data_IF_105762487982
#
_entry.id   IF_105762487982
#
_cell.length_a   1.000
_cell.length_b   1.000
_cell.length_c   1.000
_cell.angle_alpha   90.00
_cell.angle_beta   90.00
_cell.angle_gamma   90.00
#
_symmetry.space_group_name_H-M   'P 1'
#
loop_
_entity.id
_entity.type
_entity.pdbx_description
1 polymer ?
#
# COMPACT_ATOMS: atom_id res chain seq x y z
N UNK A 1 8.64 -3.85 39.01
CA UNK A 1 6.97 -3.72 38.34
C UNK A 1 7.01 -2.62 37.52
N UNK A 2 6.81 -3.38 35.86
CA UNK A 2 6.63 -2.56 34.82
C UNK A 2 5.69 -1.86 34.52
N UNK A 3 5.91 -0.66 34.42
CA UNK A 3 4.30 0.39 34.28
C UNK A 3 3.71 -0.08 32.66
N UNK A 4 4.35 -0.21 32.48
CA UNK A 4 3.91 -1.05 30.68
C UNK A 4 3.03 -2.22 31.27
N UNK A 5 3.13 -3.35 31.96
CA UNK A 5 2.56 -4.41 32.54
C UNK A 5 1.48 -3.82 33.16
N UNK A 6 1.65 -3.18 34.53
CA UNK A 6 0.24 -2.74 34.79
C UNK A 6 -0.76 -1.93 33.99
N UNK A 7 -0.21 -1.23 32.84
CA UNK A 7 -1.08 -0.61 31.88
C UNK A 7 -1.60 -1.61 31.39
N UNK A 8 -1.47 -3.06 30.54
CA UNK A 8 -1.37 -4.25 30.17
C UNK A 8 -2.29 -5.43 31.36
N UNK A 9 -2.18 -5.11 32.28
CA UNK A 9 -3.30 -5.97 33.47
C UNK A 9 -4.13 -5.10 33.95
N UNK A 10 -3.75 -3.93 33.46
CA UNK A 10 -5.61 -3.02 33.87
C UNK A 10 -6.29 -2.82 32.95
N UNK A 11 -5.92 -3.55 31.25
CA UNK A 11 -6.60 -3.57 30.09
C UNK A 11 -7.56 -4.76 30.51
N UNK A 12 -6.55 -5.75 30.91
CA UNK A 12 -7.18 -7.39 31.18
C UNK A 12 -8.49 -7.42 31.99
N UNK A 13 -8.13 -6.19 33.40
CA UNK A 13 -9.68 -5.75 34.19
C UNK A 13 -10.57 -5.25 33.74
N UNK A 14 -10.36 -4.49 32.99
CA UNK A 14 -11.50 -3.51 32.08
C UNK A 14 -11.61 -3.20 30.58
N UNK A 15 -12.20 -4.52 30.11
CA UNK A 15 -12.49 -4.73 28.92
C UNK A 15 -13.29 -3.16 28.56
N UNK A 16 -14.03 -2.93 28.77
CA UNK A 16 -15.13 -1.81 28.38
C UNK A 16 -15.09 -0.96 28.61
N UNK A 17 -14.79 -0.20 30.19
CA UNK A 17 -14.79 1.47 30.14
C UNK A 17 -13.63 1.94 30.18
N UNK A 18 -12.49 1.53 30.34
CA UNK A 18 -11.43 2.33 30.22
C UNK A 18 -10.30 1.76 29.10
N UNK A 19 -10.40 0.93 28.26
CA UNK A 19 -10.14 0.26 27.32
C UNK A 19 -9.93 1.71 26.38
N UNK A 20 -10.67 2.72 26.44
CA UNK A 20 -10.27 3.26 25.50
C UNK A 20 -9.12 3.98 25.87
N UNK A 21 -8.71 4.77 26.94
CA UNK A 21 -8.29 5.53 27.66
C UNK A 21 -6.59 4.55 27.64
N UNK A 22 -6.46 3.03 27.99
CA UNK A 22 -5.23 2.42 28.18
C UNK A 22 -5.01 2.32 26.13
N UNK A 23 -5.89 1.90 25.86
CA UNK A 23 -5.39 1.97 23.90
C UNK A 23 -4.53 2.99 23.82
N UNK A 24 -5.13 4.48 24.25
CA UNK A 24 -4.08 5.67 24.13
C UNK A 24 -2.95 5.28 24.91
N UNK A 25 -2.66 5.19 26.53
CA UNK A 25 -1.24 4.53 26.58
C UNK A 25 -0.52 3.93 25.59
N UNK A 26 -1.02 2.84 25.21
CA UNK A 26 -0.58 1.53 24.28
C UNK A 26 0.21 1.85 23.02
N UNK A 27 -0.75 2.89 22.35
CA UNK A 27 -0.80 3.63 21.09
C UNK A 27 0.52 4.25 21.33
N UNK A 28 0.61 5.23 22.39
CA UNK A 28 1.80 6.13 22.63
C UNK A 28 3.37 5.46 22.92
N UNK A 29 2.99 4.67 23.71
CA UNK A 29 4.17 3.45 23.94
C UNK A 29 4.41 3.00 22.54
N UNK A 30 4.10 2.57 21.57
CA UNK A 30 4.40 1.76 20.82
C UNK A 30 4.85 2.37 19.67
N UNK A 31 4.30 3.86 19.62
CA UNK A 31 4.84 5.03 18.68
C UNK A 31 6.13 5.83 19.31
N UNK A 32 6.69 5.93 20.55
CA UNK A 32 7.34 5.91 20.84
C UNK A 32 8.57 4.89 20.65
N UNK A 33 8.39 3.57 20.65
CA UNK A 33 9.53 2.44 20.75
C UNK A 33 9.39 2.56 19.05
N UNK A 34 8.78 3.06 18.03
CA UNK A 34 8.80 2.80 17.12
C UNK A 34 9.85 4.19 16.34
N UNK A 35 9.46 5.25 17.26
CA UNK A 35 10.14 6.90 16.90
C UNK A 35 11.94 6.44 17.53
N UNK A 36 12.32 5.51 18.40
CA UNK A 36 13.31 5.31 18.94
C UNK A 36 14.60 4.79 18.46
N UNK A 37 13.81 4.37 17.30
CA UNK A 37 15.21 3.70 16.41
C UNK A 37 15.35 2.27 16.81
N UNK A 38 14.36 1.09 17.62
CA UNK A 38 14.87 0.09 18.65
C UNK A 38 13.97 -1.15 17.30
N UNK A 39 13.56 -0.60 16.25
CA UNK A 39 13.28 -1.41 15.07
C UNK A 39 14.97 -0.98 13.79
N UNK A 40 15.13 -2.77 13.87
CA UNK A 40 16.64 -3.16 13.45
C UNK A 40 16.50 -2.18 11.99
N UNK A 41 17.46 -1.45 11.52
CA UNK A 41 16.85 -1.04 10.14
C UNK A 41 17.06 -1.54 8.53
N UNK A 42 16.26 -2.01 8.03
CA UNK A 42 16.36 -1.59 6.90
C UNK A 42 15.12 -0.77 5.77
N UNK A 43 15.21 0.16 6.16
CA UNK A 43 14.37 0.69 5.00
C UNK A 43 15.55 1.20 4.06
N UNK A 44 15.13 1.32 2.71
CA UNK A 44 15.93 1.90 1.73
C UNK A 44 15.33 3.54 2.03
N UNK A 45 17.00 3.82 2.20
CA UNK A 45 16.85 5.54 1.96
C UNK A 45 16.23 6.33 1.43
N UNK A 46 15.32 7.07 2.44
CA UNK A 46 14.97 8.34 2.08
C UNK A 46 14.91 9.02 3.51
N UNK A 47 15.37 9.32 4.62
CA UNK A 47 14.78 10.45 5.37
C UNK A 47 15.85 11.38 5.45
N UNK A 48 15.05 12.56 4.29
CA UNK A 48 14.71 14.18 4.76
C UNK A 48 13.80 14.29 4.65
N UNK A 49 12.75 13.84 5.99
CA UNK A 49 11.47 14.45 6.12
C UNK A 49 10.90 14.90 7.86
N UNK A 50 12.05 15.68 8.30
CA UNK A 50 11.57 16.07 9.49
C UNK A 50 11.31 17.58 9.84
N UNK A 51 10.46 17.92 8.34
CA UNK A 51 9.65 19.22 8.27
C UNK A 51 8.50 19.25 6.90
N UNK A 52 7.46 18.42 6.99
CA UNK A 52 6.32 18.42 6.04
C UNK A 52 5.10 19.01 6.20
N UNK A 53 5.31 18.59 7.55
CA UNK A 53 3.27 18.98 8.02
C UNK A 53 3.44 20.31 8.30
N UNK A 54 4.14 21.49 7.90
CA UNK A 54 3.90 22.70 7.46
C UNK A 54 3.95 22.79 6.43
N UNK A 55 4.33 22.76 5.55
CA UNK A 55 4.89 22.94 3.93
C UNK A 55 3.32 21.82 2.76
N UNK A 56 1.97 22.13 3.20
CA UNK A 56 1.58 21.68 2.02
C UNK A 56 0.02 23.10 1.38
N UNK A 57 0.05 23.72 2.18
CA UNK A 57 -0.52 24.98 1.84
C UNK A 57 0.13 25.65 0.69
N UNK A 58 0.75 25.39 0.12
CA UNK A 58 1.85 26.22 -0.99
C UNK A 58 1.60 25.58 -2.20
N UNK A 59 1.64 24.22 -2.01
CA UNK A 59 1.63 23.79 -3.16
C UNK A 59 0.01 23.46 -3.48
N UNK A 60 -0.76 23.21 -2.78
CA UNK A 60 -2.49 23.62 -2.76
C UNK A 60 -2.20 24.70 -3.30
N UNK A 61 -2.07 25.89 -2.81
CA UNK A 61 -2.01 27.60 -3.55
C UNK A 61 -1.53 27.44 -5.00
N UNK A 62 -0.35 27.21 -4.93
CA UNK A 62 0.58 26.59 -6.42
C UNK A 62 -0.63 26.22 -7.66
N UNK A 63 -1.10 25.24 -6.85
CA UNK A 63 -2.04 24.00 -8.10
C UNK A 63 -3.43 24.95 -8.30
N UNK A 64 -4.12 25.41 -7.40
CA UNK A 64 -4.79 26.59 -7.04
C UNK A 64 -4.59 27.32 -8.30
N UNK A 65 -3.93 27.91 -7.72
CA UNK A 65 -3.15 29.50 -8.95
C UNK A 65 -2.67 28.92 -10.29
N UNK A 66 -2.61 27.50 -10.58
CA UNK A 66 -2.35 27.26 -11.56
C UNK A 66 -3.96 26.69 -12.60
N UNK A 67 -4.81 26.29 -12.08
CA UNK A 67 -6.03 26.08 -12.38
C UNK A 67 -7.03 27.16 -12.57
N UNK A 68 -6.88 28.48 -11.47
CA UNK A 68 -7.13 29.87 -12.42
C UNK A 68 -6.81 30.06 -13.22
N UNK A 69 -5.42 29.96 -13.87
CA UNK A 69 -4.99 30.74 -15.10
C UNK A 69 -5.38 30.01 -15.84
N UNK A 70 -5.07 28.72 -16.36
CA UNK A 70 -6.20 27.68 -17.31
C UNK A 70 -7.61 27.75 -17.43
N UNK A 71 -8.42 27.62 -16.28
CA UNK A 71 -9.54 28.20 -16.76
C UNK A 71 -9.78 30.03 -17.45
N UNK A 72 -8.74 30.90 -17.00
CA UNK A 72 -8.95 32.13 -17.75
C UNK A 72 -8.27 32.07 -18.97
N UNK A 73 -7.66 31.42 -19.71
CA UNK A 73 -6.73 31.02 -21.06
C UNK A 73 -5.87 31.90 -21.32
N UNK A 74 -4.72 31.58 -20.09
CA UNK A 74 -3.73 32.42 -20.57
C UNK A 74 -2.45 31.91 -20.84
N UNK A 75 -2.12 31.49 -21.88
CA UNK A 75 -0.77 30.40 -22.50
C UNK A 75 0.44 31.22 -22.00
N UNK A 76 1.32 30.43 -21.60
CA UNK A 76 2.28 31.18 -21.25
C UNK A 76 3.51 30.52 -21.94
N UNK A 77 4.20 30.43 -23.07
CA UNK A 77 5.06 29.80 -23.47
C UNK A 77 6.67 30.43 -23.14
N UNK A 78 7.24 28.96 -23.04
CA UNK A 78 8.51 28.75 -22.48
C UNK A 78 9.80 29.84 -22.51
N UNK A 79 10.97 29.24 -21.65
CA UNK A 79 11.78 29.16 -21.65
C UNK A 79 13.38 28.89 -20.91
N UNK A 80 14.29 28.22 -21.28
CA UNK A 80 14.98 27.23 -20.16
C UNK A 80 16.18 28.60 -19.50
N UNK A 81 16.75 27.68 -18.54
CA UNK A 81 17.98 27.87 -18.55
C UNK A 81 18.75 26.41 -17.80
N UNK A 82 20.23 25.83 -18.65
CA UNK A 82 20.80 25.50 -17.72
C UNK A 82 21.73 25.85 -16.63
N UNK A 83 22.18 24.63 -15.75
CA UNK A 83 23.71 24.89 -15.79
C UNK A 83 24.28 23.23 -14.99
N UNK A 84 25.22 22.51 -15.65
CA UNK A 84 26.05 21.18 -15.24
C UNK A 84 26.79 21.76 -14.40
N UNK A 85 27.44 20.42 -13.77
CA UNK A 85 28.09 19.74 -13.14
C UNK A 85 28.91 18.90 -12.07
N UNK A 86 28.94 17.78 -12.50
CA UNK A 86 30.13 16.35 -12.15
C UNK A 86 30.30 16.45 -10.64
N UNK A 87 30.54 15.15 -10.20
CA UNK A 87 31.63 14.06 -9.52
C UNK A 87 30.86 13.13 -9.06
N UNK A 88 31.10 11.61 -9.22
CA UNK A 88 31.75 10.51 -8.96
C UNK A 88 32.19 9.73 -7.95
N UNK A 89 31.82 8.48 -8.57
CA UNK A 89 32.48 7.20 -7.99
C UNK A 89 32.29 6.84 -7.11
N UNK A 90 31.26 5.24 -6.71
CA UNK A 90 32.17 3.89 -6.48
C UNK A 90 31.01 3.05 -6.06
N UNK A 91 31.35 1.99 -6.84
CA UNK A 91 30.92 0.43 -6.06
C UNK A 91 31.36 -0.05 -5.04
N UNK A 92 30.53 -0.63 -4.15
CA UNK A 92 31.45 -1.60 -3.01
C UNK A 92 30.16 -2.89 -2.53
N UNK A 93 30.66 -4.42 -3.36
CA UNK A 93 30.27 -5.21 -3.10
C UNK A 93 30.37 -5.62 -1.61
N UNK A 94 29.30 -6.48 -1.22
CA UNK A 94 29.92 -7.08 0.03
C UNK A 94 28.61 -8.71 0.10
N UNK A 95 29.00 -9.35 0.16
CA UNK A 95 28.69 -10.87 -0.29
C UNK A 95 27.51 -11.16 0.94
N UNK A 96 26.49 -11.90 0.76
CA UNK A 96 25.79 -12.75 1.82
C UNK A 96 27.04 -13.95 2.97
N UNK A 97 26.31 -13.33 3.95
CA UNK A 97 26.30 -14.67 5.32
C UNK A 97 25.38 -15.43 5.27
N UNK A 98 25.38 -16.21 5.10
CA UNK A 98 24.26 -17.38 5.59
C UNK A 98 24.28 -17.84 6.77
N UNK A 99 24.11 -17.83 7.88
CA UNK A 99 24.08 -18.64 9.30
C UNK A 99 22.64 -18.98 9.66
N UNK A 100 22.40 -20.08 9.07
CA UNK A 100 21.50 -21.26 9.74
C UNK A 100 21.74 -21.33 11.55
N UNK A 101 21.04 -21.38 11.44
CA UNK A 101 20.08 -22.29 12.64
C UNK A 101 20.65 -22.50 14.27
N UNK A 102 20.76 -22.24 15.09
CA UNK A 102 20.82 -22.15 16.64
C UNK A 102 19.77 -21.81 17.28
N UNK A 103 18.51 -22.64 17.79
CA UNK A 103 17.37 -22.51 18.71
C UNK A 103 18.01 -22.38 19.67
N UNK A 104 18.51 -21.25 20.28
CA UNK A 104 18.24 -20.97 22.00
C UNK A 104 17.08 -19.99 22.34
N UNK A 105 16.91 -20.56 22.91
CA UNK A 105 15.51 -19.23 23.67
C UNK A 105 16.33 -17.83 24.05
N UNK A 106 16.55 -17.40 23.31
CA UNK A 106 17.09 -15.58 23.65
C UNK A 106 16.07 -15.08 24.05
N UNK A 107 16.63 -14.69 25.37
CA UNK A 107 15.21 -13.74 26.12
C UNK A 107 15.07 -12.44 25.33
N UNK A 108 14.02 -12.41 25.34
CA UNK A 108 13.42 -11.40 23.76
C UNK A 108 13.94 -10.05 24.52
N UNK A 109 14.47 -8.99 23.55
CA UNK A 109 14.83 -7.82 24.16
C UNK A 109 13.35 -6.80 24.66
N UNK A 110 13.29 -6.25 25.58
CA UNK A 110 11.66 -5.89 26.52
C UNK A 110 11.01 -4.98 25.41
N UNK A 111 11.45 -4.37 24.62
CA UNK A 111 10.64 -3.65 23.92
C UNK A 111 9.97 -4.61 22.85
N UNK A 112 10.52 -5.67 22.37
CA UNK A 112 9.95 -6.87 21.67
C UNK A 112 8.52 -7.89 22.51
N UNK A 113 9.15 -7.74 23.75
CA UNK A 113 8.34 -8.34 25.18
C UNK A 113 7.34 -7.64 25.28
N UNK A 114 7.45 -6.16 24.91
CA UNK A 114 6.15 -5.32 25.45
C UNK A 114 5.58 -5.36 23.99
N UNK A 115 5.84 -5.66 22.84
CA UNK A 115 4.91 -5.90 21.41
C UNK A 115 4.81 -6.67 21.63
N UNK A 116 5.39 -7.89 21.70
CA UNK A 116 4.75 -8.87 21.44
C UNK A 116 3.08 -9.02 22.63
N UNK A 117 3.49 -8.94 23.91
CA UNK A 117 2.31 -8.57 24.98
C UNK A 117 1.53 -7.97 24.47
N UNK A 118 1.07 -6.33 24.25
CA UNK A 118 0.63 -5.38 23.58
C UNK A 118 -0.41 -6.22 22.00
N UNK A 119 0.35 -6.76 20.90
CA UNK A 119 -0.34 -6.87 20.29
C UNK A 119 -1.15 -8.49 20.50
N UNK A 120 -1.21 -8.92 21.44
CA UNK A 120 -1.69 -10.79 22.14
C UNK A 120 -3.22 -9.80 22.87
N UNK A 121 -2.38 -8.92 23.58
CA UNK A 121 -4.27 -8.08 23.86
C UNK A 121 -5.17 -7.52 22.86
N UNK A 122 -4.43 -6.94 22.02
CA UNK A 122 -5.03 -6.22 21.11
C UNK A 122 -5.75 -6.70 19.90
N UNK A 123 -5.41 -8.06 19.70
CA UNK A 123 -6.42 -8.86 18.64
C UNK A 123 -7.69 -9.29 18.80
N UNK A 124 -7.61 -9.41 20.71
CA UNK A 124 -9.01 -9.69 20.92
C UNK A 124 -10.15 -8.13 21.20
N UNK A 125 -9.40 -7.04 21.35
CA UNK A 125 -10.06 -5.62 21.26
C UNK A 125 -10.71 -5.56 20.12
N UNK A 126 -10.09 -5.82 19.05
CA UNK A 126 -10.34 -6.24 17.60
C UNK A 126 -12.33 -6.25 17.22
N UNK A 127 -12.46 -7.14 18.15
CA UNK A 127 -14.22 -7.25 18.36
C UNK A 127 -15.15 -7.16 18.90
N UNK A 128 -14.32 -5.95 19.51
CA UNK A 128 -15.68 -5.09 20.36
C UNK A 128 -15.89 -4.43 19.42
N UNK A 129 -17.32 -3.23 19.96
CA UNK A 129 -18.53 -3.16 19.60
C UNK A 129 -18.23 -1.68 19.12
N UNK A 130 -17.10 -1.25 19.53
CA UNK A 130 -16.69 0.12 19.88
C UNK A 130 -15.93 0.61 18.09
N UNK A 131 -16.06 1.17 17.50
CA UNK A 131 -15.76 1.46 16.22
C UNK A 131 -14.59 2.03 16.41
N UNK A 132 -14.16 3.61 17.25
CA UNK A 132 -13.05 4.13 17.81
C UNK A 132 -12.12 3.17 18.16
N UNK A 133 -12.83 2.20 19.19
CA UNK A 133 -11.34 1.22 19.74
C UNK A 133 -10.95 0.50 18.77
N UNK A 134 -11.83 -0.10 17.71
CA UNK A 134 -11.21 -1.37 16.73
C UNK A 134 -10.28 0.01 15.69
N UNK A 135 -10.50 1.05 15.50
CA UNK A 135 -9.80 1.69 14.52
C UNK A 135 -8.25 2.20 15.47
N UNK A 136 -7.80 2.56 16.52
CA UNK A 136 -7.32 2.59 17.65
C UNK A 136 -6.31 1.01 17.35
N UNK A 137 -6.84 0.32 17.70
CA UNK A 137 -6.27 -0.74 18.07
C UNK A 137 -5.87 -1.54 16.51
N UNK A 138 -6.20 -1.13 15.49
CA UNK A 138 -5.56 -1.53 13.97
C UNK A 138 -3.99 -0.67 14.03
N UNK A 139 -4.04 0.60 14.11
CA UNK A 139 -2.91 1.41 14.33
C UNK A 139 -2.21 0.75 15.56
N UNK A 140 -2.04 0.44 16.30
CA UNK A 140 -1.61 -0.25 17.46
C UNK A 140 -0.33 -1.48 17.22
N UNK A 141 -1.51 -2.87 16.10
CA UNK A 141 -1.14 -3.65 15.72
C UNK A 141 -0.37 -3.08 14.70
N UNK A 142 -0.54 -2.26 13.59
CA UNK A 142 0.53 -2.07 12.37
C UNK A 142 1.50 -1.40 13.24
N UNK A 143 2.13 -0.75 14.27
CA UNK A 143 3.53 -0.54 14.96
C UNK A 143 3.80 -1.63 15.56
N UNK A 144 3.11 -2.47 16.25
CA UNK A 144 3.94 -3.94 16.66
C UNK A 144 4.60 -4.80 15.55
N UNK A 145 3.34 -4.79 14.30
CA UNK A 145 4.15 -6.01 13.44
C UNK A 145 5.34 -5.12 13.01
N UNK A 146 5.75 -3.75 12.94
CA UNK A 146 6.97 -3.20 12.83
C UNK A 146 8.19 -3.04 14.14
N UNK A 147 7.99 -3.15 14.85
CA UNK A 147 9.03 -3.51 16.22
C UNK A 147 9.55 -5.30 15.97
N UNK A 148 8.22 -5.62 15.51
CA UNK A 148 8.85 -7.36 15.51
C UNK A 148 9.15 -7.92 14.48
N UNK A 149 9.37 -7.00 13.37
CA UNK A 149 9.60 -7.33 12.03
C UNK A 149 11.01 -8.61 12.08
N UNK A 150 11.83 -8.24 12.69
CA UNK A 150 13.21 -9.04 12.79
C UNK A 150 12.05 -10.24 13.50
N UNK A 151 11.73 -10.70 14.59
CA UNK A 151 11.33 -11.73 15.48
C UNK A 151 10.48 -12.77 14.96
N UNK A 152 10.48 -12.76 13.70
CA UNK A 152 9.33 -13.77 12.85
C UNK A 152 8.84 -14.97 13.34
N UNK A 153 9.35 -15.88 14.46
CA UNK A 153 8.95 -16.69 15.35
C UNK A 153 7.95 -16.12 16.52
N UNK A 154 8.64 -15.34 16.64
CA UNK A 154 7.09 -14.81 17.72
C UNK A 154 6.07 -14.19 16.87
N UNK A 155 6.18 -13.30 15.91
CA UNK A 155 5.24 -12.63 15.06
C UNK A 155 4.01 -14.10 14.44
N UNK A 156 4.75 -14.46 14.14
CA UNK A 156 3.83 -15.67 12.82
C UNK A 156 2.52 -16.22 13.99
N UNK A 157 2.84 -16.68 14.79
CA UNK A 157 1.96 -17.20 15.76
C UNK A 157 0.73 -16.67 16.20
N UNK A 158 0.81 -14.54 16.35
CA UNK A 158 0.25 -13.87 17.07
C UNK A 158 -0.73 -13.69 15.32
N UNK A 159 0.33 -13.24 14.27
CA UNK A 159 -0.55 -13.00 12.70
C UNK A 159 -1.59 -14.05 12.68
N UNK A 160 -1.50 -15.22 12.58
CA UNK A 160 -2.27 -16.20 12.75
C UNK A 160 -3.24 -16.07 13.78
N UNK A 161 -3.39 -15.86 14.69
CA UNK A 161 -4.11 -15.39 15.87
C UNK A 161 -5.23 -14.67 15.44
N UNK A 162 -4.36 -13.61 14.35
CA UNK A 162 -5.04 -11.96 14.32
C UNK A 162 -5.72 -12.42 13.02
N UNK A 163 -5.44 -13.23 11.90
CA UNK A 163 -6.11 -13.70 10.62
C UNK A 163 -7.39 -13.55 10.98
N UNK A 164 -8.14 -14.40 11.65
CA UNK A 164 -9.84 -14.57 11.16
C UNK A 164 -10.58 -13.03 11.54
N UNK A 165 -9.92 -12.52 12.57
CA UNK A 165 -10.47 -10.62 13.63
C UNK A 165 -10.24 -10.19 12.31
N UNK A 166 -9.21 -9.49 11.55
CA UNK A 166 -8.72 -9.16 10.41
C UNK A 166 -9.71 -9.20 9.22
N UNK A 167 -9.72 -10.68 9.02
CA UNK A 167 -10.64 -11.16 8.00
C UNK A 167 -12.04 -10.73 7.87
N UNK A 168 -12.36 -10.35 9.34
CA UNK A 168 -13.83 -9.70 9.72
C UNK A 168 -13.67 -8.32 9.75
N UNK A 169 -12.77 -7.42 10.09
CA UNK A 169 -12.33 -6.76 9.75
C UNK A 169 -12.16 -5.60 8.63
N UNK A 170 -11.71 -6.46 7.26
CA UNK A 170 -11.81 -6.40 6.08
C UNK A 170 -13.06 -6.33 5.33
N UNK A 171 -14.17 -6.72 5.76
CA UNK A 171 -15.67 -6.72 5.53
C UNK A 171 -16.32 -5.82 6.80
N UNK A 172 -15.95 -5.29 7.33
CA UNK A 172 -16.76 -4.43 8.21
C UNK A 172 -17.75 -3.45 7.98
N UNK A 173 -19.06 -3.41 8.71
CA UNK A 173 -20.17 -2.45 8.26
C UNK A 173 -19.56 -1.35 8.46
N UNK A 174 -18.66 -0.72 9.70
CA UNK A 174 -18.24 0.29 9.33
C UNK A 174 -17.43 0.99 8.26
N UNK A 175 -17.27 1.78 7.74
CA UNK A 175 -16.81 2.06 6.67
C UNK A 175 -15.21 2.85 6.58
N UNK A 176 -14.79 2.98 7.75
CA UNK A 176 -13.49 3.56 8.27
C UNK A 176 -12.91 3.06 8.52
N UNK A 177 -13.50 1.37 9.04
CA UNK A 177 -12.42 0.14 9.51
C UNK A 177 -11.59 -0.02 8.48
N UNK A 178 -12.67 -0.53 7.48
CA UNK A 178 -12.19 -1.36 6.43
C UNK A 178 -10.65 -0.77 5.51
N UNK A 179 -10.62 0.44 5.20
CA UNK A 179 -9.26 1.17 4.50
C UNK A 179 -8.37 0.48 6.03
N UNK A 180 -8.20 1.28 6.89
CA UNK A 180 -7.70 1.06 8.30
C UNK A 180 -7.08 -0.57 8.66
N UNK A 181 -7.73 -2.03 8.30
CA UNK A 181 -7.58 -3.10 8.06
C UNK A 181 -7.11 -3.59 7.08
N UNK A 182 -7.55 -2.86 5.71
CA UNK A 182 -6.51 -3.34 4.66
C UNK A 182 -5.11 -2.66 4.44
N UNK A 183 -4.60 -1.51 5.42
CA UNK A 183 -3.19 -1.02 5.85
C UNK A 183 -2.50 -2.18 6.82
N UNK A 184 -3.29 -2.30 7.50
CA UNK A 184 -2.42 -3.20 8.47
C UNK A 184 -2.03 -4.70 7.88
N UNK A 185 -2.97 -5.28 6.96
CA UNK A 185 -2.76 -6.35 5.80
C UNK A 185 -1.47 -5.65 4.97
N UNK A 186 -1.36 -4.82 4.83
CA UNK A 186 -0.50 -4.24 3.55
C UNK A 186 1.04 -4.91 4.67
N UNK A 187 0.95 -4.24 5.89
CA UNK A 187 2.14 -4.37 6.76
C UNK A 187 2.49 -5.47 7.15
N UNK A 188 1.22 -6.20 7.59
CA UNK A 188 2.03 -7.41 7.60
C UNK A 188 2.23 -8.47 6.36
N UNK A 189 1.76 -8.18 5.19
CA UNK A 189 2.14 -8.91 4.03
C UNK A 189 4.11 -8.31 3.75
N UNK A 190 4.55 -7.15 3.95
CA UNK A 190 5.45 -6.83 4.09
C UNK A 190 6.85 -7.61 4.97
N UNK A 191 6.34 -7.99 6.07
CA UNK A 191 6.95 -8.45 6.78
C UNK A 191 6.84 -10.32 7.27
N UNK A 192 5.59 -10.83 6.85
CA UNK A 192 5.03 -11.94 6.63
C UNK A 192 5.03 -12.83 5.42
N UNK A 193 5.17 -12.28 4.65
CA UNK A 193 5.23 -13.06 3.06
C UNK A 193 4.38 -14.44 2.57
N UNK A 194 5.48 -15.29 3.34
CA UNK A 194 5.09 -16.72 2.61
C UNK A 194 3.80 -16.88 3.45
N UNK A 195 3.85 -16.57 4.57
CA UNK A 195 2.43 -17.00 5.63
C UNK A 195 0.87 -16.41 4.80
N UNK A 196 1.14 -15.21 4.44
CA UNK A 196 0.25 -14.68 3.93
C UNK A 196 -0.45 -14.73 2.54
N UNK A 197 0.44 -14.94 1.97
CA UNK A 197 0.22 -15.32 0.41
C UNK A 197 -0.79 -16.43 0.25
N UNK A 198 -0.93 -17.55 0.51
CA UNK A 198 -2.04 -18.20 0.19
C UNK A 198 -2.78 -17.92 1.04
N UNK A 199 -3.47 -16.93 1.88
CA UNK A 199 -4.49 -16.31 2.74
C UNK A 199 -4.96 -15.26 1.32
N UNK A 200 -4.09 -14.59 1.85
CA UNK A 200 -4.72 -12.95 0.63
C UNK A 200 -5.24 -13.18 -0.55
N UNK A 201 -4.30 -14.59 -1.28
CA UNK A 201 -4.98 -14.51 -2.68
C UNK A 201 -6.20 -15.13 -2.54
N UNK A 202 -6.57 -16.10 -1.79
CA UNK A 202 -7.65 -16.88 -1.76
C UNK A 202 -9.00 -16.33 -1.11
N UNK A 203 -8.83 -15.25 -0.35
CA UNK A 203 -10.25 -14.99 0.24
C UNK A 203 -10.00 -12.90 0.39
N UNK A 204 -8.75 -12.37 0.11
CA UNK A 204 -8.77 -11.18 0.04
C UNK A 204 -9.23 -10.47 -1.34
N UNK A 205 -7.56 -10.86 -2.12
CA UNK A 205 -7.72 -10.26 -3.56
C UNK A 205 -8.81 -10.16 -4.15
N UNK A 206 -9.35 -11.05 -4.53
CA UNK A 206 -10.77 -11.70 -5.54
C UNK A 206 -11.56 -10.41 -4.78
N UNK A 207 -11.93 -10.33 -3.62
CA UNK A 207 -12.90 -9.42 -3.15
C UNK A 207 -12.41 -7.61 -3.26
N UNK A 208 -10.98 -7.33 -3.31
CA UNK A 208 -11.07 -6.13 -3.19
C UNK A 208 -11.00 -6.26 -4.93
N UNK A 209 -10.31 -6.80 -6.40
CA UNK A 209 -10.89 -6.69 -7.38
C UNK A 209 -12.23 -6.95 -7.81
N UNK A 210 -13.31 -7.62 -7.35
CA UNK A 210 -14.54 -7.22 -7.46
C UNK A 210 -15.00 -6.32 -6.80
N UNK A 211 -14.89 -5.40 -5.89
CA UNK A 211 -14.87 -4.29 -5.29
C UNK A 211 -14.32 -2.98 -6.21
N UNK A 212 -13.41 -2.87 -6.55
CA UNK A 212 -12.39 -2.08 -7.74
C UNK A 212 -13.31 -2.09 -9.29
N UNK A 213 -13.48 -3.38 -9.73
CA UNK A 213 -14.11 -3.68 -11.18
C UNK A 213 -15.59 -2.83 -10.68
N UNK A 214 -16.65 -2.90 -9.93
CA UNK A 214 -17.59 -2.75 -9.73
C UNK A 214 -17.63 -1.04 -9.88
N UNK A 215 -16.67 -0.59 -8.31
CA UNK A 215 -16.78 0.73 -8.10
C UNK A 215 -16.22 1.85 -9.56
N UNK A 216 -15.22 1.46 -10.47
CA UNK A 216 -14.80 1.90 -11.42
C UNK A 216 -15.89 2.46 -12.71
N UNK A 217 -16.60 2.26 -12.73
CA UNK A 217 -17.85 2.56 -13.60
C UNK A 217 -18.62 3.65 -12.91
N UNK A 218 -18.77 3.86 -11.62
CA UNK A 218 -19.70 4.92 -10.49
C UNK A 218 -18.34 6.22 -10.02
N UNK A 219 -17.06 5.66 -10.42
CA UNK A 219 -16.02 6.58 -9.90
C UNK A 219 -15.78 7.83 -11.52
N UNK A 220 -15.51 6.64 -12.61
CA UNK A 220 -15.58 7.54 -13.49
C UNK A 220 -16.80 8.60 -13.97
N UNK A 221 -18.25 8.39 -13.74
CA UNK A 221 -19.16 8.85 -14.37
C UNK A 221 -19.08 10.01 -12.80
N UNK A 222 -18.55 10.27 -11.50
CA UNK A 222 -18.59 10.83 -10.88
C UNK A 222 -18.01 12.47 -10.78
N UNK A 223 -18.66 12.88 -9.92
CA UNK A 223 -19.05 14.70 -9.97
C UNK A 223 -17.27 14.70 -9.10
N UNK A 224 -17.27 15.84 -8.63
CA UNK A 224 -16.09 16.77 -7.93
C UNK A 224 -16.00 16.52 -6.84
N UNK A 225 -17.30 16.19 -5.86
CA UNK A 225 -17.51 15.61 -4.83
C UNK A 225 -17.19 14.61 -4.33
N UNK A 226 -17.16 13.74 -5.35
CA UNK A 226 -16.69 12.78 -5.15
C UNK A 226 -15.82 11.54 -4.37
N UNK A 227 -14.35 12.84 -4.24
CA UNK A 227 -13.39 12.67 -3.70
C UNK A 227 -13.30 12.92 -2.20
N UNK A 228 -14.38 13.31 -1.24
CA UNK A 228 -15.34 13.17 -0.40
C UNK A 228 -15.57 11.88 0.48
N UNK A 229 -16.17 11.28 -0.48
CA UNK A 229 -16.88 10.47 -0.16
C UNK A 229 -16.24 9.06 0.42
N UNK A 230 -16.93 8.14 1.04
CA UNK A 230 -16.24 6.77 1.86
C UNK A 230 -15.68 5.77 0.48
N UNK A 231 -16.88 5.89 -0.42
CA UNK A 231 -15.86 4.90 -1.25
C UNK A 231 -14.92 5.29 -2.13
N UNK A 232 -14.79 6.75 -2.40
CA UNK A 232 -13.60 7.38 -3.20
C UNK A 232 -12.34 7.55 -2.31
N UNK A 233 -12.15 7.03 -0.65
CA UNK A 233 -11.52 7.12 0.14
C UNK A 233 -11.01 5.07 0.15
N UNK A 234 -12.30 4.57 0.42
CA UNK A 234 -11.75 3.11 0.17
C UNK A 234 -10.70 2.88 -1.05
N UNK A 235 -11.56 3.08 -2.29
CA UNK A 235 -10.88 2.61 -3.68
C UNK A 235 -9.22 2.88 -3.42
N UNK A 236 -9.26 4.60 -3.23
CA UNK A 236 -7.66 5.05 -3.11
C UNK A 236 -7.11 4.30 -1.93
N UNK A 237 -7.41 3.77 -0.65
CA UNK A 237 -7.01 3.02 -0.14
C UNK A 237 -6.48 1.97 -1.00
N UNK A 238 -7.41 1.00 -1.45
CA UNK A 238 -6.77 -0.22 -2.06
C UNK A 238 -6.04 -0.22 -3.18
N UNK A 239 -6.04 1.08 -4.19
CA UNK A 239 -4.88 0.99 -5.69
C UNK A 239 -3.90 1.90 -4.61
N UNK A 240 -3.90 2.57 -3.56
CA UNK A 240 -2.12 2.53 -2.92
C UNK A 240 -1.83 1.60 -2.18
N UNK A 241 -2.33 0.70 -1.77
CA UNK A 241 -1.81 -0.77 -1.31
C UNK A 241 -1.80 -2.25 -2.37
N UNK A 242 -2.26 -1.71 -2.97
CA UNK A 242 -2.48 -3.06 -3.69
C UNK A 242 -1.35 -3.61 -4.65
N UNK A 243 -0.51 -2.57 -5.41
CA UNK A 243 0.74 -2.88 -6.02
C UNK A 243 1.60 -3.71 -5.37
N UNK A 244 2.03 -2.91 -4.00
CA UNK A 244 2.77 -3.27 -3.00
C UNK A 244 2.92 -4.14 -2.69
N UNK A 245 1.31 -4.56 -1.62
CA UNK A 245 0.94 -6.05 -1.66
C UNK A 245 1.35 -7.15 -2.35
N UNK A 246 1.06 -6.86 -4.06
CA UNK A 246 1.06 -8.10 -4.80
C UNK A 246 2.72 -8.13 -4.85
N UNK A 247 3.87 -7.29 -4.67
CA UNK A 247 4.86 -7.64 -5.08
C UNK A 247 5.23 -8.33 -3.67
N UNK A 248 5.16 -7.66 -2.53
CA UNK A 248 5.27 -8.16 -1.12
C UNK A 248 4.80 -9.71 -0.77
N UNK A 249 3.85 -9.88 -1.14
CA UNK A 249 3.15 -11.54 -0.94
C UNK A 249 3.77 -12.39 -1.84
N UNK A 250 4.71 -11.91 -2.93
CA UNK A 250 4.87 -12.37 -4.08
C UNK A 250 3.95 -13.13 -4.66
N UNK A 251 2.72 -12.80 -5.37
CA UNK A 251 1.59 -13.44 -5.62
C UNK A 251 1.52 -13.73 -7.42
N UNK A 252 1.24 -14.79 -7.81
CA UNK A 252 1.50 -15.52 -8.57
C UNK A 252 0.62 -14.98 -10.03
N UNK A 253 0.97 -15.29 -11.35
CA UNK A 253 0.51 -14.76 -12.63
C UNK A 253 -1.18 -14.37 -12.04
N UNK A 254 -1.97 -15.90 -11.90
CA UNK A 254 -3.01 -15.24 -11.75
C UNK A 254 -3.90 -14.63 -10.96
N UNK A 255 -3.11 -14.32 -10.19
CA UNK A 255 -3.45 -12.82 -8.96
C UNK A 255 -3.27 -11.68 -9.03
N UNK A 256 -1.97 -11.64 -10.29
CA UNK A 256 -2.13 -10.19 -10.94
C UNK A 256 -2.35 -10.23 -11.95
N UNK A 257 -3.01 -11.24 -12.68
CA UNK A 257 -4.12 -10.69 -13.96
C UNK A 257 -4.97 -10.45 -13.32
N UNK A 258 -5.87 -11.19 -12.06
CA UNK A 258 -6.69 -10.52 -11.66
C UNK A 258 -6.77 -8.85 -11.31
N UNK A 259 -5.83 -8.71 -10.48
CA UNK A 259 -5.58 -7.02 -10.35
C UNK A 259 -5.57 -6.52 -11.23
N UNK A 260 -4.54 -6.47 -12.49
CA UNK A 260 -4.47 -5.72 -13.64
C UNK A 260 -5.91 -5.30 -14.30
N UNK A 261 -6.74 -6.61 -14.60
CA UNK A 261 -7.93 -6.47 -14.87
C UNK A 261 -8.61 -5.43 -14.25
N UNK A 262 -8.93 -5.66 -12.57
CA UNK A 262 -9.83 -5.15 -11.91
C UNK A 262 -8.98 -3.13 -11.82
N UNK A 263 -7.90 -3.03 -12.07
CA UNK A 263 -7.01 -2.11 -11.89
C UNK A 263 -7.31 -0.60 -13.28
N UNK A 264 -7.24 -1.73 -14.48
CA UNK A 264 -6.93 -1.24 -15.82
C UNK A 264 -7.98 -0.28 -15.85
N UNK A 265 -9.90 -0.08 -15.44
CA UNK A 265 -10.60 1.09 -15.69
C UNK A 265 -10.40 2.15 -15.24
N UNK A 266 -9.48 2.24 -14.17
CA UNK A 266 -8.81 3.36 -13.25
C UNK A 266 -8.25 4.23 -14.00
N UNK A 267 -7.33 3.56 -15.30
CA UNK A 267 -6.27 4.07 -16.20
C UNK A 267 -7.36 5.16 -16.68
N UNK A 268 -8.56 5.55 -17.19
CA UNK A 268 -9.22 6.34 -18.08
C UNK A 268 -8.94 7.47 -17.08
N UNK A 269 -8.42 8.52 -18.14
CA UNK A 269 -8.73 10.31 -17.55
C UNK A 269 -10.42 10.60 -17.22
N UNK A 270 -11.30 9.98 -17.48
CA UNK A 270 -12.65 10.27 -17.10
C UNK A 270 -12.42 10.07 -15.41
N UNK A 271 -11.54 9.04 -14.79
CA UNK A 271 -11.43 8.94 -13.22
C UNK A 271 -10.95 9.49 -12.41
N UNK A 272 -11.54 9.79 -11.32
CA UNK A 272 -10.82 10.81 -10.52
C UNK A 272 -9.25 10.75 -9.98
N UNK A 273 -8.51 12.13 -10.52
CA UNK A 273 -6.84 12.43 -10.79
C UNK A 273 -6.36 11.68 -9.79
N UNK A 274 -6.35 11.53 -8.53
CA UNK A 274 -5.97 10.66 -7.68
C UNK A 274 -6.29 9.39 -7.82
N UNK A 275 -7.21 8.87 -8.24
CA UNK A 275 -7.38 7.15 -8.15
C UNK A 275 -6.29 6.79 -9.54
N UNK A 276 -6.67 7.73 -10.63
CA UNK A 276 -5.44 7.79 -12.00
C UNK A 276 -4.00 7.33 -11.26
N UNK A 277 -3.35 8.51 -10.32
CA UNK A 277 -1.97 8.31 -10.00
C UNK A 277 -1.70 7.30 -9.02
N UNK A 278 -2.63 6.61 -7.99
CA UNK A 278 -2.70 5.57 -7.48
C UNK A 278 -2.95 4.31 -8.55
N UNK A 279 -3.47 3.97 -9.32
CA UNK A 279 -3.34 3.04 -10.25
C UNK A 279 -2.17 3.18 -10.91
N UNK A 280 -1.62 4.16 -11.52
CA UNK A 280 -0.43 3.88 -12.74
C UNK A 280 0.54 3.17 -11.44
N UNK A 281 0.75 3.93 -10.44
CA UNK A 281 1.32 3.36 -9.15
C UNK A 281 1.19 1.63 -8.72
N UNK A 282 0.49 1.12 -9.12
CA UNK A 282 0.25 -0.32 -9.12
C UNK A 282 0.49 -0.77 -10.44
N UNK A 283 0.28 -0.40 -11.78
CA UNK A 283 1.16 -0.95 -12.83
C UNK A 283 2.56 -0.67 -12.77
N UNK A 284 2.92 0.18 -11.85
CA UNK A 284 4.38 0.14 -11.81
C UNK A 284 5.01 -0.82 -10.87
N UNK A 285 4.35 -1.53 -10.18
CA UNK A 285 4.18 -2.48 -9.54
C UNK A 285 4.54 -3.78 -9.83
N UNK A 286 3.67 -3.73 -10.82
CA UNK A 286 2.90 -5.19 -11.27
C UNK A 286 3.89 -5.12 -12.91
N UNK A 287 4.33 -4.00 -13.76
CA UNK A 287 5.37 -4.04 -14.66
C UNK A 287 6.87 -4.79 -14.27
N UNK A 288 7.11 -4.37 -12.75
CA UNK A 288 8.61 -4.59 -12.36
C UNK A 288 8.70 -6.16 -11.24
N UNK A 289 7.14 -6.69 -11.32
CA UNK A 289 6.95 -8.49 -11.18
C UNK A 289 6.91 -9.59 -12.15
N UNK A 290 5.93 -8.61 -12.82
CA UNK A 290 5.69 -9.55 -14.45
C UNK A 290 5.80 -8.14 -15.66
N UNK A 291 6.50 -8.27 -16.26
CA UNK A 291 6.69 -6.86 -17.38
C UNK A 291 6.16 -7.45 -18.85
N UNK A 292 5.97 -9.04 -19.04
CA UNK A 292 5.79 -8.99 -19.96
C UNK A 292 3.87 -9.56 -20.15
N UNK A 293 3.48 -9.72 -19.34
CA UNK A 293 1.87 -10.49 -18.69
C UNK A 293 1.57 -8.14 -19.05
N UNK A 294 2.25 -7.61 -18.34
CA UNK A 294 1.38 -6.51 -18.06
C UNK A 294 1.90 -5.38 -19.49
N UNK A 295 2.69 -5.47 -20.43
CA UNK A 295 3.04 -5.33 -21.80
C UNK A 295 1.65 -5.75 -22.40
N UNK A 296 1.39 -6.85 -22.03
CA UNK A 296 0.49 -7.33 -23.01
C UNK A 296 -0.82 -6.88 -22.65
N UNK A 297 -1.09 -7.10 -21.34
CA UNK A 297 -2.53 -6.21 -21.15
C UNK A 297 -2.87 -4.93 -21.36
N UNK A 298 -1.52 -4.05 -21.10
CA UNK A 298 -1.70 -2.69 -21.75
C UNK A 298 -1.91 -2.53 -23.20
N UNK A 299 -0.85 -3.27 -23.85
CA UNK A 299 -1.29 -3.21 -25.67
C UNK A 299 -2.41 -3.57 -25.53
N UNK A 300 -3.03 -4.43 -25.50
CA UNK A 300 -4.31 -4.99 -25.61
C UNK A 300 -5.25 -3.50 -25.72
N UNK A 301 -5.37 -3.10 -24.69
CA UNK A 301 -6.01 -1.24 -24.58
C UNK A 301 -5.83 -0.45 -25.63
N UNK A 302 -4.23 -0.02 -25.72
CA UNK A 302 -3.88 0.67 -26.56
C UNK A 302 -2.35 0.23 -27.06
N UNK A 303 -1.89 0.44 -27.93
CA UNK A 303 -0.64 0.29 -28.56
C UNK A 303 -0.05 1.38 -29.03
N UNK A 304 1.01 1.90 -28.62
CA UNK A 304 1.40 3.03 -29.67
C UNK A 304 2.66 2.82 -30.51
N UNK A 305 2.73 1.68 -30.65
CA UNK A 305 3.86 0.77 -32.10
C UNK A 305 3.05 0.14 -32.64
N UNK A 306 3.02 -0.08 -34.22
CA UNK A 306 2.58 -1.41 -35.02
C UNK A 306 3.62 -1.78 -35.25
N UNK A 307 3.86 -3.52 -34.75
CA UNK A 307 4.67 -4.43 -34.88
C UNK A 307 5.05 -4.87 -36.33
N UNK A 308 5.87 -5.35 -36.99
CA UNK A 308 6.38 -5.53 -38.32
C UNK A 308 7.13 -6.48 -37.91
N UNK A 309 7.02 -7.93 -38.45
CA UNK A 309 7.47 -8.96 -38.68
C UNK A 309 9.31 -8.79 -38.85
N UNK A 310 10.08 -8.94 -37.90
CA UNK A 310 11.45 -8.35 -38.87
C UNK A 310 11.89 -9.59 -39.80
N UNK A 311 10.65 -10.37 -40.08
CA UNK A 311 11.63 -11.37 -40.66
C UNK A 311 9.88 -12.20 -41.76
N UNK A 312 9.88 -12.29 -42.70
CA UNK A 312 8.36 -13.01 -44.05
C UNK A 312 7.85 -14.08 -43.35
N UNK A 313 8.90 -14.79 -42.62
CA UNK A 313 8.32 -16.04 -42.35
C UNK A 313 7.93 -15.92 -41.38
N UNK A 314 7.52 -14.77 -40.02
CA UNK A 314 7.17 -14.76 -39.18
C UNK A 314 5.68 -14.44 -38.90
N UNK A 315 5.21 -14.74 -38.21
CA UNK A 315 3.34 -14.13 -38.37
C UNK A 315 3.35 -13.05 -37.64
N UNK A 316 2.76 -11.41 -37.88
CA UNK A 316 3.10 -10.35 -37.50
C UNK A 316 1.82 -10.76 -36.49
N UNK A 317 2.40 -10.12 -35.16
CA UNK A 317 1.58 -9.66 -33.97
C UNK A 317 0.56 -8.94 -34.22
N UNK A 318 -0.90 -9.09 -33.88
CA UNK A 318 -1.83 -8.58 -33.66
C UNK A 318 -2.15 -8.69 -32.03
N UNK A 319 -2.43 -7.10 -31.63
CA UNK A 319 -2.84 -6.49 -30.33
C UNK A 319 -4.46 -5.84 -30.51
N UNK A 320 -5.28 -6.06 -29.84
CA UNK A 320 -6.68 -4.75 -29.92
C UNK A 320 -6.27 -3.80 -30.11
N UNK A 321 -4.95 -3.34 -29.50
CA UNK A 321 -4.68 -1.73 -29.37
C UNK A 321 -3.83 -1.28 -30.53
N UNK A 322 -3.35 -2.27 -31.33
CA UNK A 322 -2.67 -1.48 -32.31
C UNK A 322 -3.40 -0.42 -33.56
N UNK A 323 -3.37 0.37 -33.74
CA UNK A 323 -3.96 0.93 -34.87
C UNK A 323 -5.22 1.74 -34.74
N UNK A 324 -5.58 1.84 -33.62
CA UNK A 324 -6.79 2.69 -32.95
C UNK A 324 -5.67 3.96 -32.49
N UNK A 325 -7.39 4.39 -32.62
CA UNK A 325 -7.17 6.58 -32.67
C UNK A 325 -6.72 6.21 -30.96
N UNK A 326 -6.20 7.48 -30.46
CA UNK A 326 -6.19 7.91 -29.23
C UNK A 326 -7.63 7.51 -28.88
N UNK A 327 -8.02 7.38 -27.28
CA UNK A 327 -8.58 6.91 -26.19
C UNK A 327 -8.39 7.47 -24.76
N UNK A 328 -9.50 7.80 -23.93
CA UNK A 328 -9.13 7.56 -22.71
C UNK A 328 -8.09 6.86 -21.85
N UNK A 329 -7.29 5.44 -22.17
CA UNK A 329 -6.46 5.05 -21.77
C UNK A 329 -5.07 5.56 -22.38
N UNK A 330 -4.81 6.16 -23.46
CA UNK A 330 -3.73 6.64 -24.13
C UNK A 330 -2.98 7.21 -23.37
N UNK A 331 -3.08 8.46 -22.34
CA UNK A 331 -2.14 8.88 -21.74
C UNK A 331 -1.20 8.43 -20.70
N UNK A 332 -2.13 7.66 -19.77
CA UNK A 332 -1.23 6.44 -19.31
C UNK A 332 -1.02 5.74 -19.23
N UNK A 333 -1.51 4.89 -20.34
CA UNK A 333 -0.94 3.25 -21.46
C UNK A 333 0.68 4.33 -21.53
N UNK A 334 0.58 5.34 -22.69
CA UNK A 334 2.02 5.84 -23.18
C UNK A 334 3.22 5.70 -21.80
N UNK A 335 2.75 6.58 -20.89
CA UNK A 335 3.66 6.69 -20.07
C UNK A 335 3.97 5.84 -18.63
N UNK A 336 3.11 4.53 -18.82
CA UNK A 336 3.92 3.33 -17.93
C UNK A 336 4.34 2.35 -19.10
N UNK A 337 4.19 2.53 -20.48
CA UNK A 337 5.19 1.84 -21.04
C UNK A 337 6.37 2.42 -21.58
N UNK A 338 6.90 3.67 -21.10
CA UNK A 338 8.57 4.26 -21.54
C UNK A 338 8.33 3.97 -19.94
N UNK A 339 8.34 4.47 -18.93
CA UNK A 339 8.86 3.95 -17.69
C UNK A 339 9.20 2.81 -17.01
#
# INVERSE_FOLDING_TARGET
MDVVQDVLTSLDLNHDQRASEVCEVLHSVMKAIVTLGFSSKKQPTSLETKSKDLLDARKFLLDYSRQVKLAEGIIISQKDQDDQDISSVAEDHAESIDSNGVSMDTVLPPHITIAKDVMERCIHLLSMSSPRLRLKVLHILKLCVHVMCEFKDHLFPIVHRCWPVLQQRLNDEDPFIIPQAFKLLCTMGEVCTDFLKKRASKTVIPKIAAYLTKQAQTSAKAGPNYTQSLNSKLQLAYLQGLGPLCVSLDLDESDVDMVSEACLPYLSYQQPPKLQEACCSVFQCLINKDPDVIWFTLCERFCPYIYQPLHRDLMPVKLCGMGQPENEYTHNIVKLLKD
#
